data_IF_940869951320
#
_entry.id   IF_940869951320
#
_cell.length_a   1.000
_cell.length_b   1.000
_cell.length_c   1.000
_cell.angle_alpha   90.00
_cell.angle_beta   90.00
_cell.angle_gamma   90.00
#
_symmetry.space_group_name_H-M   'P 1'
#
loop_
_entity.id
_entity.type
_entity.pdbx_description
1 polymer ?
#
# COMPACT_ATOMS: atom_id res chain seq x y z
N UNK A 1 1.18 4.81 7.01
CA UNK A 1 2.01 4.06 6.03
C UNK A 1 1.67 4.69 4.92
N UNK A 2 2.48 5.17 4.01
CA UNK A 2 2.24 5.40 2.82
C UNK A 2 2.10 4.38 1.42
N UNK A 3 1.74 4.58 0.35
CA UNK A 3 2.17 3.92 -0.68
C UNK A 3 3.68 3.53 -0.61
N UNK A 4 4.30 2.52 -1.36
CA UNK A 4 5.68 1.89 -1.89
C UNK A 4 5.96 2.50 -3.21
N UNK A 5 5.81 3.60 -3.45
CA UNK A 5 6.52 4.36 -4.93
C UNK A 5 8.10 4.18 -4.60
N UNK A 6 9.05 3.44 -4.77
CA UNK A 6 10.35 4.23 -4.39
C UNK A 6 10.69 4.93 -6.24
N UNK A 7 11.37 5.69 -6.14
CA UNK A 7 12.00 6.44 -6.89
C UNK A 7 13.30 5.66 -7.99
N UNK A 8 13.53 5.73 -9.10
CA UNK A 8 14.67 4.95 -9.71
C UNK A 8 15.96 5.11 -9.27
N UNK A 9 17.20 4.40 -9.57
CA UNK A 9 17.08 3.79 -10.84
C UNK A 9 15.78 2.24 -10.62
N UNK A 10 15.41 1.72 -12.04
CA UNK A 10 14.85 0.53 -11.98
C UNK A 10 15.66 0.01 -12.49
N UNK A 11 15.54 -1.72 -12.16
CA UNK A 11 16.62 -2.76 -12.60
C UNK A 11 15.79 -2.91 -14.20
N UNK A 12 16.88 -3.10 -15.20
CA UNK A 12 16.64 -3.56 -16.51
C UNK A 12 16.78 -4.75 -16.73
N UNK A 13 15.76 -5.44 -17.83
CA UNK A 13 15.71 -6.93 -17.58
C UNK A 13 15.98 -7.22 -19.38
N UNK A 14 17.37 -7.91 -19.08
CA UNK A 14 18.10 -8.37 -20.40
C UNK A 14 17.08 -9.31 -20.86
N UNK A 15 15.69 -9.85 -20.68
CA UNK A 15 14.92 -10.68 -21.82
C UNK A 15 14.38 -10.56 -21.91
N UNK A 16 13.65 -9.15 -21.48
CA UNK A 16 12.30 -8.04 -22.24
C UNK A 16 13.61 -6.45 -22.90
N UNK A 17 13.65 -6.97 -23.37
CA UNK A 17 14.84 -6.23 -24.58
C UNK A 17 15.22 -4.45 -23.53
N UNK A 18 15.65 -5.07 -22.62
CA UNK A 18 16.43 -4.00 -21.22
C UNK A 18 15.50 -2.88 -21.07
N UNK A 19 13.45 -3.24 -20.95
CA UNK A 19 12.58 -2.87 -20.54
C UNK A 19 12.73 -2.99 -18.53
N UNK A 20 12.10 -2.30 -18.03
CA UNK A 20 12.00 -1.97 -16.61
C UNK A 20 10.87 -0.67 -16.18
N UNK A 21 10.68 -0.90 -14.93
CA UNK A 21 9.43 -0.13 -14.35
C UNK A 21 10.04 1.31 -14.40
N UNK A 22 8.77 1.82 -14.78
CA UNK A 22 9.03 3.31 -14.82
C UNK A 22 8.25 4.33 -13.69
N UNK A 23 8.90 5.44 -13.17
CA UNK A 23 8.18 6.00 -12.31
C UNK A 23 6.36 6.88 -12.91
N UNK A 24 6.33 6.42 -13.94
CA UNK A 24 5.14 6.92 -15.14
C UNK A 24 3.90 6.21 -14.71
N UNK A 25 4.43 5.02 -14.47
CA UNK A 25 3.17 3.98 -14.19
C UNK A 25 2.50 3.97 -12.71
N UNK A 26 3.23 5.13 -11.67
CA UNK A 26 2.44 5.53 -10.61
C UNK A 26 1.34 7.16 -11.19
N UNK A 27 0.99 7.07 -11.86
CA UNK A 27 0.67 8.21 -12.44
C UNK A 27 -0.57 7.71 -13.75
N UNK A 28 -1.96 8.07 -13.78
CA UNK A 28 -2.26 8.19 -14.92
C UNK A 28 -3.27 9.64 -15.19
N UNK A 29 -3.66 9.88 -16.22
CA UNK A 29 -3.95 11.53 -16.96
C UNK A 29 -5.01 11.17 -16.55
N UNK A 30 -6.23 11.66 -16.15
CA UNK A 30 -7.34 12.29 -16.09
C UNK A 30 -7.55 13.48 -17.26
N UNK A 31 -8.23 13.93 -18.35
CA UNK A 31 -8.89 15.25 -18.97
C UNK A 31 -7.81 16.29 -18.41
N UNK A 32 -6.20 16.41 -18.65
CA UNK A 32 -5.02 17.11 -18.40
C UNK A 32 -4.96 17.16 -16.98
N UNK A 33 -5.20 16.47 -16.12
CA UNK A 33 -4.59 16.43 -14.85
C UNK A 33 -3.86 14.70 -14.22
N UNK A 34 -2.88 14.99 -13.86
CA UNK A 34 -1.76 13.53 -13.29
C UNK A 34 -2.70 13.47 -11.74
N UNK A 35 -3.11 12.06 -12.26
CA UNK A 35 -3.28 11.43 -10.80
C UNK A 35 -2.45 10.70 -10.15
N UNK A 36 -2.14 10.16 -9.20
CA UNK A 36 -1.42 8.97 -8.55
C UNK A 36 -2.20 8.11 -8.32
N UNK A 37 -2.03 7.29 -8.52
CA UNK A 37 -2.64 5.61 -8.56
C UNK A 37 -1.85 5.20 -7.46
N UNK A 38 -2.77 5.90 -5.96
CA UNK A 38 -1.82 5.54 -4.80
C UNK A 38 -2.03 3.87 -4.54
N UNK A 39 -2.71 3.23 -4.90
CA UNK A 39 -2.31 1.42 -4.86
C UNK A 39 -1.59 0.89 -5.68
N UNK A 40 -0.60 1.54 -6.60
CA UNK A 40 0.52 0.75 -7.50
C UNK A 40 1.85 0.61 -6.93
N UNK A 41 2.38 -0.47 -6.60
CA UNK A 41 3.74 -0.30 -5.54
C UNK A 41 4.79 -1.19 -6.86
N UNK A 42 5.86 -0.64 -6.27
CA UNK A 42 7.26 -1.62 -6.59
C UNK A 42 8.12 -2.15 -5.64
N UNK A 43 8.59 -3.15 -5.77
CA UNK A 43 9.22 -3.91 -4.81
C UNK A 43 10.75 -3.82 -5.49
N UNK A 44 11.80 -2.71 -5.26
CA UNK A 44 12.96 -2.82 -5.61
C UNK A 44 13.71 -4.20 -5.30
N UNK A 45 13.54 -4.90 -4.49
CA UNK A 45 14.32 -6.39 -3.72
C UNK A 45 13.46 -7.52 -4.79
N UNK A 46 12.58 -7.71 -5.00
CA UNK A 46 11.49 -8.54 -5.98
C UNK A 46 11.49 -8.05 -7.00
N UNK A 47 12.22 -7.27 -7.54
CA UNK A 47 11.77 -6.18 -8.97
C UNK A 47 10.33 -6.69 -9.07
N UNK A 48 9.16 -6.63 -9.11
CA UNK A 48 8.15 -6.76 -9.19
C UNK A 48 6.79 -5.29 -8.79
N UNK A 49 6.20 -5.29 -10.09
CA UNK A 49 4.99 -3.95 -9.75
C UNK A 49 3.85 -5.11 -8.90
N UNK A 50 3.15 -4.32 -7.84
CA UNK A 50 1.69 -5.03 -7.38
C UNK A 50 0.69 -4.09 -6.90
N UNK A 51 -0.14 -4.66 -6.61
CA UNK A 51 -0.83 -3.89 -6.08
C UNK A 51 -1.15 -3.62 -4.30
N UNK A 52 -1.09 -2.83 -3.37
CA UNK A 52 -0.97 -2.49 -2.54
C UNK A 52 -2.00 -3.59 -1.22
N UNK A 53 -3.49 -2.25 -1.98
CA UNK A 53 -4.77 -2.99 -1.52
C UNK A 53 -5.01 -4.61 -1.87
N UNK A 54 -4.89 -4.99 -2.93
CA UNK A 54 -5.13 -6.23 -3.26
C UNK A 54 -4.25 -7.10 -2.48
N UNK A 55 -3.11 -6.77 -2.54
CA UNK A 55 -2.29 -7.36 -1.59
C UNK A 55 -2.65 -7.80 -0.15
N UNK A 56 -3.29 -7.12 0.19
CA UNK A 56 -3.86 -7.03 1.64
C UNK A 56 -4.90 -7.45 1.97
N UNK A 57 -6.23 -7.11 1.24
CA UNK A 57 -7.63 -7.21 1.44
C UNK A 57 -8.14 -7.76 0.34
N UNK A 58 -7.43 -8.43 -0.62
CA UNK A 58 -8.22 -9.44 -1.51
C UNK A 58 -8.36 -10.69 -1.11
N UNK A 59 -10.12 -11.21 -1.53
CA UNK A 59 -10.08 -12.45 -1.38
C UNK A 59 -9.84 -13.69 -2.35
N UNK A 60 -9.17 -13.05 -3.33
CA UNK A 60 -9.01 -13.88 -4.40
C UNK A 60 -7.25 -13.53 -4.47
N UNK A 61 -6.91 -14.80 -3.70
CA UNK A 61 -4.72 -14.84 -3.41
C UNK A 61 -4.17 -14.88 -4.70
N UNK A 62 -4.80 -16.02 -5.63
CA UNK A 62 -3.85 -16.15 -6.69
C UNK A 62 -4.03 -15.04 -8.01
N UNK A 63 -4.52 -14.00 -7.05
CA UNK A 63 -4.80 -12.92 -8.39
C UNK A 63 -3.07 -12.34 -8.76
N UNK A 64 -2.87 -11.94 -9.86
CA UNK A 64 -1.04 -11.79 -9.80
C UNK A 64 -0.61 -10.13 -9.49
N UNK A 65 -1.45 -9.57 -9.04
CA UNK A 65 -1.63 -8.57 -8.32
C UNK A 65 -1.02 -8.45 -7.01
N UNK A 66 -1.46 -9.65 -6.58
CA UNK A 66 -0.92 -10.17 -5.12
C UNK A 66 0.39 -10.60 -4.90
N UNK A 67 1.14 -11.46 -6.12
CA UNK A 67 2.01 -12.06 -6.12
C UNK A 67 2.95 -11.06 -6.63
N UNK A 68 2.58 -10.39 -7.87
CA UNK A 68 3.53 -9.24 -8.70
C UNK A 68 3.63 -9.34 -9.73
N UNK A 69 3.81 -8.31 -10.75
CA UNK A 69 4.21 -8.45 -12.11
C UNK A 69 5.39 -7.62 -12.18
N UNK A 70 5.84 -8.86 -13.34
CA UNK A 70 7.43 -8.52 -13.84
C UNK A 70 7.48 -8.12 -15.54
N UNK A 71 5.71 -8.19 -15.93
CA UNK A 71 5.60 -8.53 -17.58
C UNK A 71 5.94 -6.90 -17.72
N UNK A 72 7.05 -6.08 -18.29
CA UNK A 72 6.95 -4.56 -18.51
C UNK A 72 6.52 -4.18 -19.52
N UNK A 73 6.38 -5.16 -20.73
CA UNK A 73 5.95 -5.21 -21.80
C UNK A 73 4.37 -4.54 -21.69
N UNK A 74 3.69 -5.36 -20.92
CA UNK A 74 2.22 -5.37 -20.69
C UNK A 74 2.09 -4.76 -19.66
N UNK A 75 2.76 -4.12 -19.01
CA UNK A 75 2.03 -3.38 -17.56
C UNK A 75 1.27 -2.61 -17.69
N UNK A 76 1.67 -1.95 -18.59
CA UNK A 76 0.49 -0.45 -18.77
C UNK A 76 -0.91 -1.07 -19.46
N UNK A 77 -1.29 -2.06 -19.90
CA UNK A 77 -2.57 -2.43 -20.23
C UNK A 77 -2.68 -3.19 -18.68
N UNK A 78 -2.20 -4.39 -18.20
CA UNK A 78 -2.79 -4.47 -17.26
C UNK A 78 -3.04 -3.61 -15.71
N UNK A 79 -2.37 -2.84 -15.76
CA UNK A 79 -3.09 -1.37 -15.16
C UNK A 79 -4.42 -1.25 -15.14
N UNK A 80 -4.76 -0.55 -16.45
CA UNK A 80 -6.20 -0.65 -16.65
C UNK A 80 -6.85 -1.10 -16.63
N UNK A 81 -6.69 -2.57 -17.33
CA UNK A 81 -7.63 -3.70 -16.45
C UNK A 81 -8.01 -4.00 -15.04
N UNK A 82 -6.74 -3.71 -14.67
CA UNK A 82 -6.61 -4.29 -12.99
C UNK A 82 -7.84 -3.09 -12.14
N UNK A 83 -7.26 -1.89 -12.84
CA UNK A 83 -8.47 -0.95 -11.84
C UNK A 83 -9.19 -0.32 -11.90
N UNK A 84 -10.40 -1.57 -13.35
CA UNK A 84 -11.66 -1.64 -13.30
C UNK A 84 -12.16 -2.92 -12.82
N UNK A 85 -11.15 -3.76 -12.23
CA UNK A 85 -11.71 -4.90 -11.57
C UNK A 85 -12.47 -4.84 -10.10
N UNK A 86 -13.81 -5.96 -10.10
CA UNK A 86 -14.61 -5.43 -9.07
C UNK A 86 -14.00 -6.06 -7.48
N UNK A 87 -13.17 -6.81 -8.05
CA UNK A 87 -11.84 -7.08 -6.68
C UNK A 87 -10.99 -6.02 -6.56
N UNK A 88 -10.56 -5.53 -7.32
CA UNK A 88 -9.48 -3.94 -6.80
C UNK A 88 -10.21 -3.07 -6.27
N UNK A 89 -12.03 -2.89 -7.07
CA UNK A 89 -12.11 -1.31 -6.30
C UNK A 89 -12.73 -1.72 -4.87
N UNK A 90 -13.17 -3.06 -4.48
CA UNK A 90 -13.48 -3.55 -3.49
C UNK A 90 -12.55 -3.48 -1.82
N UNK A 91 -10.86 -4.18 -2.87
CA UNK A 91 -9.76 -3.88 -1.72
C UNK A 91 -9.51 -2.30 -1.45
N UNK A 92 -9.63 -1.91 -2.79
CA UNK A 92 -8.87 0.02 -2.19
C UNK A 92 -10.37 0.14 -1.10
N UNK A 93 -11.70 0.20 -1.15
CA UNK A 93 -12.49 0.70 -0.60
C UNK A 93 -12.33 0.05 1.03
N UNK A 94 -12.11 -0.93 0.99
CA UNK A 94 -11.58 -1.56 2.23
C UNK A 94 -10.53 -1.01 2.59
N UNK A 95 -9.40 -1.13 2.26
CA UNK A 95 -7.96 -0.22 2.11
C UNK A 95 -7.87 1.65 2.86
N UNK A 96 -8.95 1.98 2.12
CA UNK A 96 -8.67 3.51 2.43
C UNK A 96 -9.67 3.50 3.76
N UNK A 97 -10.81 2.75 4.12
CA UNK A 97 -11.33 2.86 5.36
C UNK A 97 -10.56 2.34 6.39
N UNK A 98 -9.95 1.34 6.23
CA UNK A 98 -8.69 0.49 7.60
C UNK A 98 -7.69 1.74 7.48
N UNK A 99 -7.32 2.98 6.24
CA UNK A 99 -6.17 3.83 6.87
C UNK A 99 -7.08 5.25 7.48
N UNK A 100 -8.62 5.18 7.39
CA UNK A 100 -9.04 6.46 8.08
C UNK A 100 -9.51 5.79 9.30
N UNK A 101 -10.04 4.24 8.97
CA UNK A 101 -10.52 4.41 10.92
C UNK A 101 -9.15 4.27 11.61
N UNK A 102 -8.97 5.37 12.53
CA UNK A 102 -8.51 5.01 14.00
C UNK A 102 -8.87 3.90 14.48
N UNK A 103 -7.86 2.97 14.48
CA UNK A 103 -7.85 1.43 14.19
C UNK A 103 -8.64 1.02 15.69
N UNK A 104 -9.64 0.13 15.67
CA UNK A 104 -10.00 -1.02 16.57
C UNK A 104 -9.19 -0.76 17.63
N UNK A 105 -7.97 -0.73 17.91
CA UNK A 105 -6.46 -0.02 18.76
C UNK A 105 -6.99 0.73 19.70
N UNK A 106 -7.14 1.96 18.92
CA UNK A 106 -7.15 3.52 19.34
C UNK A 106 -8.14 3.40 20.66
N UNK A 107 -9.01 2.84 20.62
CA UNK A 107 -9.87 2.87 22.05
C UNK A 107 -9.15 2.04 23.16
N UNK A 108 -9.04 1.10 23.01
CA UNK A 108 -7.97 -0.16 23.45
C UNK A 108 -6.61 0.56 24.05
N UNK A 109 -6.06 1.43 23.06
CA UNK A 109 -4.39 2.16 23.31
C UNK A 109 -5.04 2.93 24.19
N UNK A 110 -5.61 4.15 24.28
CA UNK A 110 -6.26 4.68 24.72
C UNK A 110 -6.77 4.62 26.34
N UNK A 111 -7.31 3.45 26.67
CA UNK A 111 -7.77 2.76 27.98
C UNK A 111 -6.25 2.67 28.48
N UNK A 112 -5.33 1.80 27.87
CA UNK A 112 -4.46 1.28 28.30
C UNK A 112 -3.28 2.77 28.73
N UNK A 113 -3.31 3.81 27.55
CA UNK A 113 -2.69 4.98 28.11
C UNK A 113 -2.85 5.64 29.06
N UNK A 114 -4.44 5.09 29.40
CA UNK A 114 -5.34 5.94 30.96
C UNK A 114 -4.79 5.22 32.11
N UNK A 115 -5.05 4.00 32.36
CA UNK A 115 -4.09 3.18 33.22
C UNK A 115 -3.27 3.01 33.62
N UNK A 116 -2.06 3.19 32.31
CA UNK A 116 -0.58 3.41 32.53
C UNK A 116 -0.37 4.89 33.07
N UNK A 117 -1.16 5.99 33.04
CA UNK A 117 -1.28 7.21 33.22
C UNK A 117 -1.55 7.13 35.10
N UNK A 118 -2.59 6.66 34.97
CA UNK A 118 -3.03 6.65 36.27
C UNK A 118 -2.09 6.21 37.59
N UNK A 119 -1.25 4.83 36.96
CA UNK A 119 -0.52 4.17 37.55
C UNK A 119 0.81 4.71 37.83
N UNK A 120 1.24 5.50 36.90
CA UNK A 120 2.17 6.62 37.14
C UNK A 120 2.39 7.33 38.31
N UNK A 121 1.12 8.09 38.26
CA UNK A 121 0.33 9.24 39.36
C UNK A 121 0.46 8.73 40.69
N UNK A 122 0.09 7.62 40.73
CA UNK A 122 -0.13 6.35 41.99
C UNK A 122 1.63 5.99 42.64
N UNK A 123 2.53 5.71 41.58
CA UNK A 123 4.09 5.52 41.89
C UNK A 123 4.52 6.68 42.22
N UNK A 124 4.18 7.98 41.50
CA UNK A 124 4.65 9.38 41.59
C UNK A 124 4.10 9.80 43.75
N UNK A 125 2.96 9.69 44.15
CA UNK A 125 2.85 10.29 44.96
C UNK A 125 3.17 9.11 46.04
N UNK A 126 3.39 7.90 46.00
CA UNK A 126 4.20 6.99 46.53
C UNK A 126 5.98 7.07 46.60
N UNK A 127 6.56 7.61 46.18
CA UNK A 127 7.86 7.37 46.06
C UNK A 127 8.20 9.49 46.41
N UNK A 128 7.21 10.42 46.04
CA UNK A 128 7.41 11.96 46.63
C UNK A 128 7.14 11.88 48.46
N UNK A 129 7.90 10.81 48.97
CA UNK A 129 7.66 10.77 50.54
C UNK A 129 8.78 11.01 51.10
#
# INVERSE_FOLDING_TARGET
MGSLQPSGPFRKDMHQNNRCFSKSYYFSTSKYVLVNRFWLCYSKILDIAYCQPCWLFTSQRNNVWCMGIRDWRHLSERIEQHSFSSGHVEACAVYERWKKSDTIDKEHENEIRKEASFWKMVLQRLFDI
#
